data_IF_295362336994
#
_entry.id   IF_295362336994
#
_cell.length_a   1.000
_cell.length_b   1.000
_cell.length_c   1.000
_cell.angle_alpha   90.00
_cell.angle_beta   90.00
_cell.angle_gamma   90.00
#
_symmetry.space_group_name_H-M   'P 1'
#
loop_
_entity.id
_entity.type
_entity.pdbx_description
1 polymer ?
#
# COMPACT_ATOMS: atom_id res chain seq x y z
N UNK A 1 21.58 2.21 13.12
CA UNK A 1 20.65 1.96 11.73
C UNK A 1 19.32 2.38 12.10
N UNK A 2 18.63 3.18 10.99
CA UNK A 2 17.46 4.10 11.22
C UNK A 2 16.21 3.08 10.54
N UNK A 3 16.98 1.87 9.63
CA UNK A 3 15.65 0.97 9.27
C UNK A 3 15.46 -0.18 10.57
N UNK A 4 15.89 -0.01 11.38
CA UNK A 4 15.57 -1.28 12.50
C UNK A 4 14.35 -1.11 13.56
N UNK A 5 14.83 0.32 13.56
CA UNK A 5 13.98 1.33 13.93
C UNK A 5 12.51 1.18 14.15
N UNK A 6 12.16 1.17 12.61
CA UNK A 6 10.78 1.39 12.62
C UNK A 6 9.91 -0.41 12.42
N UNK A 7 10.04 -1.03 12.10
CA UNK A 7 10.06 -2.50 13.33
C UNK A 7 10.09 -2.90 14.48
N UNK A 8 11.20 -2.49 14.84
CA UNK A 8 11.21 -2.44 16.30
C UNK A 8 10.42 -1.61 17.51
N UNK A 9 9.72 -0.07 16.60
CA UNK A 9 8.83 0.47 17.31
C UNK A 9 7.46 -0.09 17.26
N UNK A 10 7.36 -0.86 15.95
CA UNK A 10 6.19 -1.97 15.77
C UNK A 10 6.12 -2.92 17.15
N UNK A 11 7.46 -3.73 17.22
CA UNK A 11 6.91 -5.02 18.04
C UNK A 11 6.87 -4.22 19.57
N UNK A 12 7.94 -3.30 19.52
CA UNK A 12 7.65 -2.77 21.12
C UNK A 12 6.25 -2.15 21.51
N UNK A 13 5.64 -1.52 20.41
CA UNK A 13 4.38 -1.35 20.97
C UNK A 13 3.42 -2.41 21.20
N UNK A 14 3.62 -3.36 20.35
CA UNK A 14 2.92 -4.57 20.15
C UNK A 14 3.14 -5.25 21.95
N UNK A 15 4.09 -5.12 22.08
CA UNK A 15 4.55 -6.20 23.53
C UNK A 15 4.12 -4.99 24.84
N UNK A 16 4.31 -3.60 24.65
CA UNK A 16 3.00 -2.81 25.28
C UNK A 16 1.87 -3.27 25.41
N UNK A 17 1.16 -3.39 24.45
CA UNK A 17 -0.29 -3.96 24.28
C UNK A 17 -0.29 -4.92 25.11
N UNK A 18 0.18 -6.33 24.68
CA UNK A 18 0.13 -7.55 25.02
C UNK A 18 0.52 -7.70 26.86
N UNK A 19 1.27 -6.60 27.25
CA UNK A 19 1.91 -5.73 28.37
C UNK A 19 0.86 -5.39 29.21
N UNK A 20 -0.02 -4.81 28.74
CA UNK A 20 -0.75 -4.25 29.53
C UNK A 20 -2.78 -5.51 29.11
N UNK A 21 -2.38 -6.28 28.74
CA UNK A 21 -3.29 -7.65 28.87
C UNK A 21 -2.59 -8.71 29.33
N UNK A 22 -1.48 -8.21 30.69
CA UNK A 22 -0.97 -9.17 31.45
C UNK A 22 -0.06 -10.62 31.14
N UNK A 23 0.40 -10.13 29.72
CA UNK A 23 1.33 -11.27 29.27
C UNK A 23 2.73 -10.48 29.42
N UNK A 24 3.18 -11.63 29.94
CA UNK A 24 4.52 -11.15 30.13
C UNK A 24 5.93 -10.71 28.86
N UNK A 25 6.42 -9.65 29.14
CA UNK A 25 7.49 -9.50 28.37
C UNK A 25 8.00 -10.24 26.83
N UNK A 26 8.78 -11.70 27.95
CA UNK A 26 9.44 -12.58 27.01
C UNK A 26 8.09 -13.14 26.36
N UNK A 27 7.02 -13.19 26.59
CA UNK A 27 6.42 -14.35 25.62
C UNK A 27 5.59 -13.00 24.50
N UNK A 28 5.34 -11.89 24.77
CA UNK A 28 5.08 -10.89 23.87
C UNK A 28 5.61 -10.67 22.93
N UNK A 29 6.94 -10.87 23.00
CA UNK A 29 7.72 -10.45 22.34
C UNK A 29 7.99 -11.64 20.90
N UNK A 30 7.80 -12.71 21.51
CA UNK A 30 7.82 -14.02 21.09
C UNK A 30 6.66 -14.24 19.62
N UNK A 31 5.29 -13.73 20.73
CA UNK A 31 3.98 -13.92 20.01
C UNK A 31 4.33 -12.73 18.75
N UNK A 32 4.42 -11.90 18.74
CA UNK A 32 4.83 -10.64 17.91
C UNK A 32 5.74 -10.94 16.79
N UNK A 33 6.61 -11.90 17.26
CA UNK A 33 7.97 -11.96 15.97
C UNK A 33 7.24 -13.10 14.88
N UNK A 34 6.70 -14.26 16.18
CA UNK A 34 5.90 -15.04 15.16
C UNK A 34 4.85 -14.79 13.94
N UNK A 35 4.17 -13.68 14.66
CA UNK A 35 3.26 -13.08 14.43
C UNK A 35 3.59 -12.21 13.07
N UNK A 36 4.37 -11.47 12.71
CA UNK A 36 5.16 -10.41 11.67
C UNK A 36 6.03 -11.82 10.45
N UNK A 37 6.96 -12.57 11.20
CA UNK A 37 6.65 -13.62 10.49
C UNK A 37 5.95 -14.66 9.51
N UNK A 38 5.18 -14.53 10.28
CA UNK A 38 3.93 -15.46 9.78
C UNK A 38 3.36 -14.50 8.49
N UNK A 39 2.66 -13.32 8.71
CA UNK A 39 2.01 -12.08 8.02
C UNK A 39 3.15 -12.16 7.01
N UNK A 40 4.76 -11.69 7.22
CA UNK A 40 5.64 -11.47 5.56
C UNK A 40 5.34 -12.99 5.00
N UNK A 41 5.79 -14.40 5.56
CA UNK A 41 5.41 -15.26 4.42
C UNK A 41 4.17 -15.67 4.07
N UNK A 42 3.18 -15.35 4.34
CA UNK A 42 1.24 -15.14 3.91
C UNK A 42 1.67 -14.75 2.90
N UNK A 43 1.78 -12.88 3.13
CA UNK A 43 1.91 -11.97 2.22
C UNK A 43 3.16 -12.06 1.00
N UNK A 44 4.03 -12.69 1.15
CA UNK A 44 5.09 -13.16 0.49
C UNK A 44 4.50 -14.37 -0.90
N UNK A 45 4.35 -15.01 -0.08
CA UNK A 45 3.23 -16.27 -1.31
C UNK A 45 1.86 -15.44 -1.63
N UNK A 46 1.13 -14.46 -1.32
CA UNK A 46 0.13 -13.89 -2.05
C UNK A 46 0.78 -13.12 -2.83
N UNK A 47 1.69 -12.32 -2.34
CA UNK A 47 2.42 -11.35 -3.36
C UNK A 47 3.39 -12.12 -4.76
N UNK A 48 3.88 -13.06 -4.70
CA UNK A 48 4.24 -14.24 -5.98
C UNK A 48 3.35 -14.46 -6.70
N UNK A 49 2.41 -14.70 -5.94
CA UNK A 49 1.29 -15.47 -6.87
C UNK A 49 0.57 -14.03 -7.82
N UNK A 50 0.31 -13.00 -6.74
CA UNK A 50 -0.71 -12.05 -7.58
C UNK A 50 0.30 -11.27 -9.00
N UNK A 51 1.91 -10.87 -8.63
CA UNK A 51 3.23 -10.87 -9.34
C UNK A 51 2.87 -11.54 -10.74
N UNK A 52 3.10 -12.94 -10.25
CA UNK A 52 2.83 -13.43 -11.65
C UNK A 52 1.67 -13.51 -12.43
N UNK A 53 0.47 -13.23 -11.64
CA UNK A 53 -0.53 -12.82 -12.62
C UNK A 53 -0.57 -11.88 -13.27
N UNK A 54 -0.02 -10.56 -13.04
CA UNK A 54 -0.16 -9.34 -13.67
C UNK A 54 1.21 -9.80 -14.21
N UNK A 55 2.17 -10.41 -14.32
CA UNK A 55 3.54 -10.65 -15.40
C UNK A 55 2.39 -11.58 -16.80
N UNK A 56 1.82 -12.54 -16.33
CA UNK A 56 1.02 -13.50 -17.20
C UNK A 56 0.17 -12.64 -18.19
N UNK A 57 -0.58 -11.88 -17.76
CA UNK A 57 -1.64 -10.83 -18.30
C UNK A 57 -1.24 -9.92 -18.94
N UNK A 58 0.03 -8.99 -18.59
CA UNK A 58 1.07 -8.03 -19.68
C UNK A 58 1.58 -8.70 -20.47
N UNK A 59 2.54 -9.89 -20.25
CA UNK A 59 2.37 -10.75 -21.32
C UNK A 59 1.58 -11.08 -22.01
N UNK A 60 0.70 -11.67 -21.97
CA UNK A 60 -0.47 -11.84 -22.98
C UNK A 60 -1.07 -10.63 -23.84
N UNK A 61 -1.11 -9.87 -23.21
CA UNK A 61 -1.72 -8.15 -24.08
C UNK A 61 -0.50 -8.19 -25.53
N UNK A 62 0.86 -7.95 -24.73
CA UNK A 62 1.69 -8.15 -25.29
C UNK A 62 2.62 -8.50 -25.94
N UNK A 63 1.89 -10.02 -26.31
CA UNK A 63 1.87 -11.35 -27.50
C UNK A 63 3.19 -12.04 -27.10
N UNK A 64 3.99 -11.77 -25.74
CA UNK A 64 4.85 -12.49 -25.37
C UNK A 64 5.05 -13.90 -24.97
N UNK A 65 4.62 -15.11 -25.74
CA UNK A 65 4.39 -16.10 -25.37
C UNK A 65 5.41 -16.88 -24.29
N UNK A 66 6.97 -16.84 -24.61
CA UNK A 66 7.05 -17.34 -23.09
C UNK A 66 6.96 -16.93 -21.50
N UNK A 67 6.58 -15.81 -21.74
CA UNK A 67 6.08 -15.17 -20.29
C UNK A 67 4.54 -15.95 -19.97
N UNK A 68 4.18 -16.16 -20.80
CA UNK A 68 2.51 -16.82 -20.07
C UNK A 68 2.26 -18.17 -19.34
N UNK A 69 3.98 -18.77 -19.90
CA UNK A 69 3.75 -19.78 -18.61
C UNK A 69 4.26 -19.60 -17.54
N UNK A 70 3.22 -20.34 -16.38
CA UNK A 70 3.36 -20.40 -15.08
C UNK A 70 4.82 -20.31 -14.37
N UNK A 71 5.56 -21.26 -15.22
CA UNK A 71 6.93 -21.06 -14.48
C UNK A 71 7.85 -20.24 -14.71
N UNK A 72 7.95 -19.65 -15.89
CA UNK A 72 8.71 -18.39 -16.12
C UNK A 72 8.13 -17.14 -15.76
N UNK A 73 6.91 -17.71 -15.42
CA UNK A 73 6.26 -15.73 -14.75
C UNK A 73 6.73 -16.28 -13.19
N UNK A 74 6.69 -16.87 -12.63
CA UNK A 74 6.72 -17.29 -11.60
C UNK A 74 8.29 -16.81 -11.41
N UNK A 75 9.81 -17.45 -11.93
CA UNK A 75 10.86 -17.26 -11.55
C UNK A 75 11.00 -15.76 -12.12
N UNK A 76 10.40 -15.13 -13.38
CA UNK A 76 10.25 -13.30 -13.17
C UNK A 76 9.87 -13.00 -12.17
N UNK A 77 8.84 -13.25 -11.34
CA UNK A 77 8.21 -12.76 -10.09
C UNK A 77 9.04 -12.81 -9.15
N UNK A 78 10.12 -14.09 -8.58
CA UNK A 78 10.59 -14.32 -7.46
C UNK A 78 12.21 -13.25 -8.29
N UNK A 79 12.70 -13.08 -9.43
CA UNK A 79 13.84 -12.62 -9.39
C UNK A 79 13.36 -10.55 -9.40
N UNK A 80 12.32 -10.31 -9.81
CA UNK A 80 12.30 -9.11 -9.83
C UNK A 80 12.45 -8.55 -7.95
N UNK A 81 11.17 -9.62 -7.00
CA UNK A 81 11.21 -9.32 -5.61
C UNK A 81 12.50 -9.12 -4.97
N UNK A 82 13.61 -10.16 -5.16
CA UNK A 82 15.04 -10.44 -5.11
C UNK A 82 15.39 -9.58 -5.36
N UNK A 83 15.68 -9.00 -6.66
CA UNK A 83 16.20 -8.21 -7.09
C UNK A 83 15.87 -6.62 -6.24
N UNK A 84 14.54 -6.49 -6.19
CA UNK A 84 14.44 -4.93 -5.05
C UNK A 84 14.82 -5.78 -3.57
N UNK A 85 14.55 -6.71 -3.26
CA UNK A 85 14.84 -6.48 -1.58
C UNK A 85 16.55 -6.87 -1.63
N UNK A 86 17.71 -7.12 -2.68
CA UNK A 86 19.37 -7.19 -2.24
C UNK A 86 19.23 -5.20 -2.81
N UNK A 87 18.85 -5.09 -3.83
CA UNK A 87 19.44 -3.67 -4.01
C UNK A 87 18.94 -2.41 -3.49
N UNK A 88 17.48 -2.56 -2.61
CA UNK A 88 16.70 -1.55 -1.67
C UNK A 88 17.30 -1.52 -0.97
N UNK A 89 18.14 -1.99 -0.29
CA UNK A 89 18.90 -2.22 1.30
C UNK A 89 20.31 -1.67 1.41
N UNK A 90 20.59 -0.78 2.49
CA UNK A 90 22.41 -0.61 2.73
C UNK A 90 23.36 -1.91 3.04
N UNK A 91 22.44 -2.96 3.23
CA UNK A 91 22.98 -4.25 3.34
C UNK A 91 22.01 -5.47 2.38
N UNK A 92 22.50 -6.73 2.13
CA UNK A 92 21.27 -7.88 1.57
C UNK A 92 20.69 -8.23 2.92
N UNK A 93 19.23 -8.30 2.22
CA UNK A 93 18.15 -8.70 3.58
C UNK A 93 17.37 -6.93 4.20
N UNK A 94 18.50 -5.58 4.40
CA UNK A 94 18.05 -4.55 4.95
C UNK A 94 16.72 -3.76 3.71
N UNK A 95 16.69 -4.58 2.40
CA UNK A 95 15.64 -4.38 1.60
C UNK A 95 14.21 -3.80 2.02
N UNK A 96 13.80 -5.25 2.77
CA UNK A 96 12.77 -5.53 3.27
C UNK A 96 12.44 -4.29 4.34
N UNK A 97 13.16 -3.91 5.53
CA UNK A 97 12.87 -2.67 6.35
C UNK A 97 12.47 -1.63 5.57
N UNK A 98 13.46 -1.09 4.31
CA UNK A 98 13.48 -0.06 3.49
C UNK A 98 12.05 0.13 2.78
N UNK A 99 11.40 -1.70 2.55
CA UNK A 99 10.26 -1.12 2.15
C UNK A 99 9.02 -0.64 3.07
N UNK A 100 9.47 -0.97 4.36
CA UNK A 100 8.16 -1.11 5.24
C UNK A 100 7.33 -0.34 5.62
N UNK A 101 7.81 1.11 5.19
CA UNK A 101 7.26 2.56 5.27
C UNK A 101 5.68 2.41 4.05
N UNK A 102 6.72 1.73 2.75
CA UNK A 102 6.12 1.79 1.48
C UNK A 102 4.35 1.07 1.98
N UNK A 103 4.82 -0.26 2.61
CA UNK A 103 3.90 -1.35 2.29
C UNK A 103 2.88 -0.60 3.71
N UNK A 104 3.39 0.02 4.60
CA UNK A 104 2.43 0.71 5.45
C UNK A 104 1.61 1.95 4.87
N UNK A 105 1.77 2.80 4.15
CA UNK A 105 1.18 3.63 2.80
C UNK A 105 0.40 2.94 2.21
N UNK A 106 1.02 1.89 1.20
CA UNK A 106 -0.04 1.07 0.46
C UNK A 106 -1.32 0.49 0.79
N UNK A 107 -1.02 -0.39 2.38
CA UNK A 107 -2.55 -0.71 2.88
C UNK A 107 -3.34 0.61 3.18
N UNK A 108 -2.65 1.59 3.65
CA UNK A 108 -3.81 3.08 4.44
C UNK A 108 -4.29 3.24 2.70
N UNK A 109 -3.68 3.06 1.61
CA UNK A 109 -4.01 3.56 0.25
C UNK A 109 -5.50 2.59 -0.12
N UNK A 110 -4.91 1.45 0.27
CA UNK A 110 -6.50 0.28 0.02
C UNK A 110 -7.34 0.52 0.88
N UNK A 111 -6.78 0.91 1.85
CA UNK A 111 -8.25 1.18 3.05
C UNK A 111 -9.19 2.71 2.42
N UNK A 112 -8.01 3.32 2.10
CA UNK A 112 -8.71 4.61 1.30
C UNK A 112 -9.46 4.26 0.10
N UNK A 113 -9.25 3.65 -0.82
CA UNK A 113 -9.85 3.38 -1.84
C UNK A 113 -11.48 2.13 -1.48
N UNK A 114 -11.26 1.57 -0.26
CA UNK A 114 -12.44 0.93 0.36
C UNK A 114 -13.45 1.61 0.06
N UNK A 115 -13.01 3.12 1.48
CA UNK A 115 -14.24 3.57 1.79
C UNK A 115 -14.67 4.78 0.88
N UNK A 116 -13.47 4.35 -0.83
CA UNK A 116 -14.31 5.58 -1.57
C UNK A 116 -15.29 4.86 -2.35
N UNK A 117 -15.35 3.36 -2.50
CA UNK A 117 -15.82 2.83 -3.40
C UNK A 117 -17.55 2.31 -1.99
N UNK A 118 -17.21 2.46 -1.03
CA UNK A 118 -18.41 2.74 0.17
C UNK A 118 -19.00 4.12 0.18
N UNK A 119 -18.28 5.03 -0.65
CA UNK A 119 -19.09 6.15 -0.56
C UNK A 119 -19.73 6.59 -1.70
N UNK A 120 -19.24 6.31 -2.73
CA UNK A 120 -19.78 5.80 -4.04
C UNK A 120 -21.02 4.80 -3.68
N UNK A 121 -20.69 3.58 -3.29
CA UNK A 121 -22.32 2.94 -3.57
C UNK A 121 -23.06 3.93 -2.46
N UNK A 122 -22.96 4.37 -1.34
CA UNK A 122 -24.00 4.69 -0.21
C UNK A 122 -24.05 6.36 -0.83
N UNK A 123 -24.04 6.50 -1.57
CA UNK A 123 -24.43 7.80 -2.81
C UNK A 123 -25.18 7.10 -3.63
N UNK A 124 -25.32 6.38 -4.45
CA UNK A 124 -26.07 5.63 -5.13
C UNK A 124 -27.00 5.09 -4.31
N UNK A 125 -27.32 4.47 -2.96
CA UNK A 125 -28.49 4.29 -2.63
C UNK A 125 -28.94 5.16 -1.95
N UNK A 126 -28.52 6.68 -2.24
CA UNK A 126 -29.06 7.96 -1.69
C UNK A 126 -28.73 7.41 0.10
N UNK A 127 -27.71 6.94 0.45
CA UNK A 127 -27.79 7.13 2.10
C UNK A 127 -26.69 8.47 2.38
N UNK A 128 -26.41 8.36 4.08
CA UNK A 128 -26.00 9.57 4.44
C UNK A 128 -24.20 9.11 4.23
N UNK A 129 -23.61 9.76 3.61
CA UNK A 129 -22.14 9.54 3.83
C UNK A 129 -21.00 10.32 4.49
N UNK A 130 -21.72 10.84 5.85
CA UNK A 130 -21.11 11.89 6.64
C UNK A 130 -19.99 10.43 7.34
N UNK A 131 -20.22 9.78 7.89
CA UNK A 131 -19.18 8.98 8.33
C UNK A 131 -18.48 8.44 8.14
N UNK A 132 -18.20 8.07 6.51
CA UNK A 132 -17.19 7.85 5.37
C UNK A 132 -15.95 8.54 4.66
N UNK A 133 -16.35 9.66 4.79
CA UNK A 133 -15.60 10.53 4.18
C UNK A 133 -14.68 11.39 5.01
N UNK A 134 -14.95 11.25 6.15
CA UNK A 134 -13.25 11.80 6.61
C UNK A 134 -12.44 10.24 7.12
N UNK A 135 -12.44 9.04 7.17
CA UNK A 135 -11.97 8.04 7.27
C UNK A 135 -11.32 7.76 5.99
N UNK A 136 -12.08 8.44 4.41
CA UNK A 136 -11.74 8.46 3.68
C UNK A 136 -10.55 9.11 3.02
N UNK A 137 -10.55 10.30 3.51
CA UNK A 137 -9.76 11.90 3.51
C UNK A 137 -8.57 11.17 3.69
N UNK A 138 -8.29 10.67 5.42
CA UNK A 138 -7.15 10.50 5.67
C UNK A 138 -6.68 9.52 5.61
N UNK A 139 -7.39 8.47 4.74
CA UNK A 139 -6.41 7.02 4.52
C UNK A 139 -5.99 7.51 3.09
N UNK A 140 -6.42 8.33 1.90
CA UNK A 140 -5.78 8.69 0.77
C UNK A 140 -4.95 9.86 0.96
N UNK A 141 -5.15 11.28 2.15
CA UNK A 141 -4.34 12.25 2.03
C UNK A 141 -2.82 11.84 2.87
N UNK A 142 -2.83 11.28 3.83
CA UNK A 142 -1.64 11.12 5.28
C UNK A 142 -1.11 10.16 4.50
N UNK A 143 -1.31 9.11 4.04
CA UNK A 143 0.31 8.47 3.36
C UNK A 143 0.66 8.94 2.20
N UNK A 144 -0.09 9.71 1.06
CA UNK A 144 0.51 10.43 -0.05
C UNK A 144 1.31 11.15 1.00
N UNK A 145 1.13 12.18 1.57
CA UNK A 145 2.00 13.05 2.27
C UNK A 145 2.88 12.33 2.73
N UNK A 146 2.93 11.54 3.05
CA UNK A 146 4.07 10.86 4.23
C UNK A 146 5.50 10.15 2.82
N UNK A 147 4.32 9.52 2.14
CA UNK A 147 5.47 9.44 0.59
C UNK A 147 6.25 10.46 -0.44
N UNK A 148 5.69 11.96 -0.08
CA UNK A 148 5.94 13.08 -0.46
C UNK A 148 7.40 13.55 0.33
N UNK A 149 7.01 13.49 1.72
CA UNK A 149 7.97 13.72 2.43
C UNK A 149 8.99 13.20 2.16
N UNK A 150 9.12 11.29 2.20
CA UNK A 150 9.73 10.35 2.21
C UNK A 150 10.69 10.47 0.52
N UNK A 151 10.18 10.89 -0.45
CA UNK A 151 10.39 11.19 -1.64
C UNK A 151 11.56 12.80 -1.26
N UNK A 152 10.79 13.51 -1.01
CA UNK A 152 11.49 14.79 -1.23
C UNK A 152 12.36 15.70 0.36
N UNK A 153 11.48 14.98 1.19
CA UNK A 153 12.26 15.63 2.40
C UNK A 153 14.02 15.40 2.48
N UNK A 154 14.75 16.27 3.73
CA UNK A 154 15.75 16.63 3.42
C UNK A 154 17.08 15.26 3.80
N UNK A 155 16.09 14.30 4.24
CA UNK A 155 16.49 12.66 4.44
C UNK A 155 15.86 11.47 3.18
N UNK A 156 15.13 12.67 2.35
CA UNK A 156 14.24 11.52 1.19
C UNK A 156 15.22 10.82 0.46
N UNK A 157 14.37 10.14 -0.39
CA UNK A 157 15.53 9.17 -1.10
C UNK A 157 15.94 9.62 -2.51
N UNK A 158 15.27 10.92 -2.58
CA UNK A 158 16.14 12.34 -3.89
C UNK A 158 17.55 12.54 -3.21
N UNK A 159 17.81 13.64 -2.36
CA UNK A 159 18.09 14.17 -1.38
C UNK A 159 19.04 13.92 0.05
N UNK A 160 18.85 12.46 0.46
CA UNK A 160 19.31 11.83 1.31
C UNK A 160 21.01 11.60 0.91
N UNK A 161 22.05 11.40 2.08
CA UNK A 161 23.14 10.81 2.01
C UNK A 161 23.12 9.60 0.83
N UNK A 162 22.26 8.73 1.19
CA UNK A 162 22.38 8.02 0.10
C UNK A 162 20.89 7.29 -0.48
N UNK A 163 21.21 8.56 -1.81
CA UNK A 163 19.86 8.50 -2.95
C UNK A 163 19.88 6.88 -3.20
N UNK A 164 17.65 6.75 -3.19
CA UNK A 164 17.54 5.40 -3.77
C UNK A 164 16.41 5.73 -4.84
N UNK A 165 17.07 5.76 -6.04
CA UNK A 165 16.09 5.58 -6.66
C UNK A 165 14.92 4.96 -7.11
N UNK A 166 15.03 3.70 -6.70
CA UNK A 166 14.44 2.38 -7.57
C UNK A 166 13.36 2.69 -6.35
N UNK A 167 13.03 3.12 -5.29
CA UNK A 167 11.92 3.34 -3.59
C UNK A 167 11.51 4.53 -4.27
N UNK A 168 12.52 5.33 -4.91
CA UNK A 168 11.93 6.85 -5.57
C UNK A 168 10.85 6.64 -6.92
N UNK A 169 11.37 5.77 -7.62
CA UNK A 169 10.50 5.39 -8.56
C UNK A 169 8.70 4.57 -8.59
N UNK A 170 9.36 3.41 -7.28
CA UNK A 170 8.43 3.05 -6.89
C UNK A 170 7.44 3.99 -6.31
N UNK A 171 7.91 4.79 -5.59
CA UNK A 171 6.62 6.20 -4.68
C UNK A 171 6.11 6.95 -5.61
N UNK A 172 6.87 7.30 -6.57
CA UNK A 172 6.63 7.84 -7.93
C UNK A 172 5.15 7.60 -8.54
N UNK A 173 5.59 6.57 -8.60
CA UNK A 173 4.17 5.77 -9.38
C UNK A 173 3.19 5.21 -8.73
N UNK A 174 3.25 5.22 -7.41
CA UNK A 174 1.85 4.82 -6.42
C UNK A 174 1.61 6.25 -6.05
N UNK A 175 2.43 7.53 -6.44
CA UNK A 175 2.03 9.09 -6.02
C UNK A 175 0.91 9.12 -7.41
N UNK A 176 1.26 8.66 -8.55
CA UNK A 176 0.36 9.31 -10.03
C UNK A 176 -0.92 8.36 -9.66
N UNK A 177 -0.74 6.89 -9.01
CA UNK A 177 -1.79 6.04 -8.92
C UNK A 177 -3.07 6.71 -7.85
N UNK A 178 -2.41 7.29 -6.97
CA UNK A 178 -3.07 7.97 -6.19
C UNK A 178 -4.14 9.12 -6.27
N UNK A 179 -3.24 10.02 -7.07
CA UNK A 179 -3.48 11.23 -7.52
C UNK A 179 -4.74 11.08 -8.52
N UNK A 180 -4.54 9.90 -9.32
CA UNK A 180 -5.49 9.24 -10.63
C UNK A 180 -6.92 8.68 -9.93
N UNK A 181 -6.51 7.88 -8.89
CA UNK A 181 -7.32 7.57 -7.78
C UNK A 181 -8.33 8.59 -7.35
N UNK A 182 -7.74 9.79 -7.02
CA UNK A 182 -8.87 10.36 -6.17
C UNK A 182 -9.48 11.46 -7.16
N UNK A 183 -8.22 11.51 -8.55
CA UNK A 183 -9.49 12.14 -9.90
C UNK A 183 -11.19 11.65 -10.03
N UNK A 184 -10.41 10.02 -10.23
CA UNK A 184 -11.60 9.54 -10.80
C UNK A 184 -12.80 9.24 -9.80
N UNK A 185 -12.36 9.10 -8.47
CA UNK A 185 -13.26 9.69 -7.43
C UNK A 185 -13.75 10.67 -6.96
N UNK A 186 -13.69 11.73 -7.34
CA UNK A 186 -14.14 12.68 -7.79
C UNK A 186 -15.56 13.22 -8.61
N UNK A 187 -14.43 12.11 -9.95
CA UNK A 187 -15.46 12.57 -11.35
C UNK A 187 -16.88 11.08 -10.88
N UNK A 188 -16.42 10.03 -10.35
CA UNK A 188 -17.92 9.18 -10.16
C UNK A 188 -18.49 10.17 -9.18
N UNK A 189 -17.96 10.66 -7.97
CA UNK A 189 -19.51 11.06 -7.17
C UNK A 189 -19.59 12.36 -8.16
N UNK A 190 -19.25 13.32 -8.69
CA UNK A 190 -19.55 14.70 -9.15
C UNK A 190 -20.47 13.68 -10.67
N UNK A 191 -20.65 12.74 -11.29
CA UNK A 191 -21.45 12.29 -12.45
C UNK A 191 -23.16 11.92 -11.51
N UNK A 192 -22.75 11.64 -10.50
CA UNK A 192 -23.81 10.63 -9.55
C UNK A 192 -24.47 11.86 -8.77
N UNK A 193 -23.84 12.99 -8.23
CA UNK A 193 -24.62 14.08 -8.44
C UNK A 193 -25.86 15.09 -9.20
N UNK A 194 -25.09 14.84 -10.42
CA UNK A 194 -25.94 15.78 -11.83
C UNK A 194 -26.54 14.51 -12.04
N UNK A 195 -26.51 13.28 -12.49
CA UNK A 195 -27.78 12.16 -12.34
C UNK A 195 -28.56 12.57 -11.05
N UNK A 196 -28.66 12.59 -10.29
CA UNK A 196 -29.56 13.03 -8.89
C UNK A 196 -30.36 14.29 -8.89
N UNK A 197 -29.81 14.97 -9.58
CA UNK A 197 -30.41 16.63 -9.51
C UNK A 197 -30.66 16.61 -10.97
N UNK A 198 -30.77 16.04 -11.91
CA UNK A 198 -31.55 15.72 -13.08
C UNK A 198 -32.84 15.09 -12.81
N UNK A 199 -32.86 14.48 -11.57
CA UNK A 199 -34.16 13.52 -11.17
C UNK A 199 -35.02 13.99 -10.20
N UNK A 200 -34.62 15.53 -10.45
CA UNK A 200 -35.65 16.30 -9.15
C UNK A 200 -36.94 17.01 -9.29
N UNK A 201 -38.17 16.26 -9.09
CA UNK A 201 -39.01 17.65 -10.09
C UNK A 201 -38.89 18.85 -9.85
N UNK A 202 -39.19 19.21 -11.00
CA UNK A 202 -39.11 21.13 -11.19
C UNK A 202 -40.10 21.61 -9.73
N UNK A 203 -40.90 21.04 -9.49
CA UNK A 203 -41.87 21.44 -8.55
C UNK A 203 -41.27 21.34 -6.87
N UNK A 204 -40.73 22.33 -6.29
CA UNK A 204 -40.89 22.08 -4.65
C UNK A 204 -41.08 23.42 -4.46
#
# INVERSE_FOLDING_TARGET
>A
HKEGKKLGAFIEGGANFLGALGIGRKMAVGILAVLVASFAGTTLDTATRLQRYVVQELASTVRLKPLTNRYVATGVALALGGYVAIFTGSAPGAGGLALWPMFGALNQLLAGLVFLLITVYLVWRRRPIWMMVPPMIVMLVMPAWAMLHQMFGPNGWLRGDQPNYLLLGFGAAVQLLTVWLIVEGVIALRKWRRQGAAAAPEDA
#
